data_IF_891114774469
#
_entry.id   IF_891114774469
#
_cell.length_a   1.000
_cell.length_b   1.000
_cell.length_c   1.000
_cell.angle_alpha   90.00
_cell.angle_beta   90.00
_cell.angle_gamma   90.00
#
_symmetry.space_group_name_H-M   'P 1'
#
loop_
_entity.id
_entity.type
_entity.pdbx_description
1 polymer ?
#
# COMPACT_ATOMS: atom_id res chain seq x y z
N UNK A 1 -69.27 -6.12 15.22
CA UNK A 1 -69.07 -4.89 16.59
C UNK A 1 -67.64 -5.35 16.21
N UNK A 2 -66.92 -4.72 15.66
CA UNK A 2 -65.26 -4.92 15.15
C UNK A 2 -64.39 -3.71 15.94
N UNK A 3 -63.96 -3.93 17.44
CA UNK A 3 -63.45 -3.14 18.16
C UNK A 3 -61.46 -3.24 17.88
N UNK A 4 -61.27 -2.22 17.06
CA UNK A 4 -59.89 -1.70 17.13
C UNK A 4 -58.92 -1.70 18.31
N UNK A 5 -57.91 -2.09 18.50
CA UNK A 5 -57.21 -1.37 20.01
C UNK A 5 -56.80 -0.16 19.26
N UNK A 6 -57.36 0.76 20.24
CA UNK A 6 -56.40 1.78 20.46
C UNK A 6 -55.11 1.88 20.76
N UNK A 7 -53.86 2.02 19.66
CA UNK A 7 -52.55 2.15 20.22
C UNK A 7 -52.13 3.12 21.14
N UNK A 8 -52.29 3.25 22.24
CA UNK A 8 -51.80 4.39 23.48
C UNK A 8 -50.78 5.23 23.22
N UNK A 9 -50.85 6.78 22.69
CA UNK A 9 -49.60 7.32 22.77
C UNK A 9 -47.88 7.18 23.27
N UNK A 10 -47.31 6.53 22.43
CA UNK A 10 -45.77 6.92 23.25
C UNK A 10 -45.33 8.02 23.78
N UNK A 11 -45.47 8.29 25.30
CA UNK A 11 -44.87 9.47 25.99
C UNK A 11 -43.79 9.48 25.65
N UNK A 12 -42.90 11.08 25.76
CA UNK A 12 -41.56 11.47 25.29
C UNK A 12 -40.50 10.93 26.53
N UNK A 13 -41.05 10.64 27.24
CA UNK A 13 -40.42 10.00 29.07
C UNK A 13 -39.80 8.44 28.31
N UNK A 14 -40.48 7.61 27.63
CA UNK A 14 -40.20 6.19 26.93
C UNK A 14 -39.13 6.30 26.24
N UNK A 15 -39.10 7.15 25.29
CA UNK A 15 -38.25 7.68 23.92
C UNK A 15 -36.57 8.18 24.78
N UNK A 16 -36.81 8.91 25.76
CA UNK A 16 -35.77 9.37 26.59
C UNK A 16 -34.97 7.93 27.34
N UNK A 17 -36.15 7.07 27.80
CA UNK A 17 -35.47 6.38 28.51
C UNK A 17 -34.91 4.49 28.28
N UNK A 18 -34.92 5.32 26.83
CA UNK A 18 -35.17 4.19 25.39
C UNK A 18 -33.25 4.51 24.97
N UNK A 19 -33.51 5.94 24.52
CA UNK A 19 -32.36 6.39 24.10
C UNK A 19 -31.22 5.87 25.05
N UNK A 20 -31.19 6.23 26.59
CA UNK A 20 -30.38 5.74 27.76
C UNK A 20 -29.42 4.68 27.59
N UNK A 21 -30.84 3.44 27.78
CA UNK A 21 -30.73 2.39 27.81
C UNK A 21 -29.88 2.00 26.02
N UNK A 22 -29.56 1.92 25.13
CA UNK A 22 -29.52 2.04 24.04
C UNK A 22 -28.00 2.90 24.25
N UNK A 23 -27.89 3.86 24.25
CA UNK A 23 -25.96 4.92 24.46
C UNK A 23 -25.61 3.78 25.88
N UNK A 24 -25.97 3.41 26.46
CA UNK A 24 -25.43 2.46 27.99
C UNK A 24 -24.81 1.15 27.34
N UNK A 25 -25.33 0.53 26.67
CA UNK A 25 -24.91 -0.65 25.56
C UNK A 25 -24.13 -0.78 24.97
N UNK A 26 -24.53 0.10 24.17
CA UNK A 26 -23.76 0.74 22.60
C UNK A 26 -22.22 1.47 23.15
N UNK A 27 -21.89 2.22 23.88
CA UNK A 27 -20.76 2.82 24.53
C UNK A 27 -19.76 1.51 24.61
N UNK A 28 -19.66 0.39 25.70
CA UNK A 28 -19.02 -0.12 25.94
C UNK A 28 -18.59 -1.11 24.72
N UNK A 29 -20.01 -1.47 23.85
CA UNK A 29 -19.63 -2.54 22.39
C UNK A 29 -18.82 -1.84 21.91
N UNK A 30 -18.93 -0.44 21.22
CA UNK A 30 -17.97 0.44 20.54
C UNK A 30 -16.17 0.50 20.97
N UNK A 31 -16.22 0.62 22.06
CA UNK A 31 -15.18 0.13 23.15
C UNK A 31 -14.62 -1.20 22.96
N UNK A 32 -14.74 -2.05 23.04
CA UNK A 32 -14.88 -3.64 22.66
C UNK A 32 -14.41 -3.93 21.34
N UNK A 33 -15.12 -3.06 20.49
CA UNK A 33 -14.88 -3.11 19.12
C UNK A 33 -13.88 -3.12 18.90
N UNK A 34 -13.55 -1.46 19.26
CA UNK A 34 -12.21 -0.73 18.55
C UNK A 34 -11.01 -1.36 19.44
N UNK A 35 -11.10 -2.10 20.66
CA UNK A 35 -10.17 -3.09 21.32
C UNK A 35 -9.65 -4.11 20.78
N UNK A 36 -11.10 -4.80 20.17
CA UNK A 36 -10.68 -5.94 19.43
C UNK A 36 -9.81 -5.40 18.21
N UNK A 37 -10.36 -4.74 17.13
CA UNK A 37 -9.78 -4.36 16.44
C UNK A 37 -8.41 -3.69 16.06
N UNK A 38 -8.10 -2.91 17.47
CA UNK A 38 -6.77 -2.76 17.80
C UNK A 38 -5.57 -3.39 17.85
N UNK A 39 -6.27 -4.30 18.93
CA UNK A 39 -5.39 -5.67 18.85
C UNK A 39 -4.95 -6.41 18.57
N UNK A 40 -6.23 -7.07 17.29
CA UNK A 40 -5.35 -8.06 16.30
C UNK A 40 -4.87 -6.75 15.27
N UNK A 41 -5.08 -5.60 14.96
CA UNK A 41 -4.26 -4.88 14.11
C UNK A 41 -2.80 -4.68 14.60
N UNK A 42 -2.68 -4.20 15.73
CA UNK A 42 -1.35 -4.47 16.60
C UNK A 42 -0.34 -6.00 16.57
N UNK A 43 -1.50 -6.52 16.53
CA UNK A 43 -0.85 -8.68 16.23
C UNK A 43 -0.11 -8.66 15.20
N UNK A 44 -1.05 -8.17 14.08
CA UNK A 44 -1.16 -8.84 12.79
C UNK A 44 0.14 -8.14 12.16
N UNK A 45 0.61 -6.68 12.36
CA UNK A 45 1.35 -5.59 12.60
C UNK A 45 2.98 -6.24 12.98
N UNK A 46 2.27 -6.57 14.16
CA UNK A 46 3.83 -7.19 15.12
C UNK A 46 4.41 -8.61 14.45
N UNK A 47 3.43 -9.62 14.16
CA UNK A 47 3.35 -10.75 13.52
C UNK A 47 4.14 -10.81 12.35
N UNK A 48 3.72 -10.16 11.71
CA UNK A 48 4.08 -9.55 10.19
C UNK A 48 4.98 -8.92 9.84
N UNK A 49 6.16 -8.86 11.27
CA UNK A 49 7.11 -7.69 10.78
C UNK A 49 6.68 -6.58 10.28
N UNK A 50 5.69 -6.02 10.07
CA UNK A 50 5.35 -4.64 9.48
C UNK A 50 5.92 -3.68 9.45
N UNK A 51 6.98 -3.35 11.06
CA UNK A 51 8.25 -2.53 10.76
C UNK A 51 9.10 -2.47 9.82
N UNK A 52 9.70 -3.76 9.00
CA UNK A 52 10.39 -4.40 8.48
C UNK A 52 10.07 -2.83 6.93
N UNK A 53 8.81 -2.93 6.66
CA UNK A 53 8.47 -2.35 5.48
C UNK A 53 8.97 -0.59 5.40
N UNK A 54 9.46 -0.10 6.92
CA UNK A 54 10.07 1.13 7.39
C UNK A 54 10.92 1.29 6.56
N UNK A 55 11.91 0.02 7.21
CA UNK A 55 13.61 0.09 6.59
C UNK A 55 13.56 0.34 5.07
N UNK A 56 15.22 0.78 4.69
CA UNK A 56 15.64 0.98 3.33
C UNK A 56 16.47 -0.33 2.70
N UNK A 57 16.60 -1.03 3.40
CA UNK A 57 16.93 -3.11 3.51
C UNK A 57 16.12 -3.71 2.53
N UNK A 58 16.94 -3.71 1.24
CA UNK A 58 16.52 -5.13 0.57
C UNK A 58 15.54 -6.18 1.08
N UNK A 59 16.66 -6.49 1.58
CA UNK A 59 16.25 -8.15 2.41
C UNK A 59 14.66 -7.73 2.92
N UNK A 60 14.38 -6.43 3.73
CA UNK A 60 12.88 -6.57 4.13
C UNK A 60 11.81 -6.81 3.06
N UNK A 61 12.42 -6.20 2.11
CA UNK A 61 11.35 -6.95 0.77
C UNK A 61 10.65 -8.35 0.79
N UNK A 62 11.57 -9.20 1.02
CA UNK A 62 11.25 -10.35 0.62
C UNK A 62 10.29 -10.73 1.94
N UNK A 63 10.21 -10.21 3.05
CA UNK A 63 9.52 -10.53 4.21
C UNK A 63 8.02 -11.15 3.57
N UNK A 64 7.64 -10.33 2.12
CA UNK A 64 6.62 -11.33 1.31
C UNK A 64 7.02 -11.94 0.44
N UNK A 65 7.16 -13.13 0.67
CA UNK A 65 7.90 -14.75 0.34
C UNK A 65 7.43 -14.29 -1.55
N UNK A 66 6.35 -14.38 -2.24
CA UNK A 66 6.44 -13.22 -3.50
C UNK A 66 7.61 -12.75 -3.88
N UNK A 67 7.98 -11.90 -3.29
CA UNK A 67 9.33 -11.28 -3.57
C UNK A 67 10.87 -11.79 -3.69
N UNK A 68 10.53 -12.62 -3.46
CA UNK A 68 12.20 -13.72 -3.26
C UNK A 68 12.74 -13.90 -4.49
N UNK A 69 12.17 -14.06 -5.70
CA UNK A 69 12.13 -14.21 -6.75
C UNK A 69 13.22 -13.16 -6.85
N UNK A 70 12.16 -12.06 -6.98
CA UNK A 70 12.73 -10.54 -7.45
C UNK A 70 14.14 -9.89 -6.51
N UNK A 71 13.88 -10.44 -5.42
CA UNK A 71 15.25 -10.41 -4.29
C UNK A 71 16.09 -10.91 -5.22
N UNK A 72 16.48 -12.14 -5.32
CA UNK A 72 17.42 -13.11 -6.58
C UNK A 72 17.92 -12.74 -7.25
N UNK A 73 17.30 -12.29 -8.20
CA UNK A 73 17.59 -11.85 -9.29
C UNK A 73 18.09 -10.11 -9.44
N UNK A 74 17.93 -9.07 -8.40
CA UNK A 74 18.29 -8.47 -7.62
C UNK A 74 19.57 -7.87 -7.19
N UNK A 75 20.21 -9.47 -6.82
CA UNK A 75 21.38 -9.51 -5.63
C UNK A 75 22.42 -10.16 -7.56
N UNK A 76 21.74 -10.49 -7.86
CA UNK A 76 23.01 -10.71 -9.71
C UNK A 76 22.99 -9.77 -10.98
N UNK A 77 22.11 -8.53 -10.16
CA UNK A 77 21.98 -7.46 -11.31
C UNK A 77 23.23 -6.20 -11.21
N UNK A 78 23.10 -5.77 -12.14
CA UNK A 78 24.19 -4.59 -12.33
C UNK A 78 24.15 -3.89 -11.49
N UNK A 79 22.87 -3.41 -10.63
CA UNK A 79 22.63 -2.54 -9.67
C UNK A 79 22.68 -2.55 -8.11
N UNK A 80 22.81 -4.00 -8.28
CA UNK A 80 23.08 -4.64 -6.61
C UNK A 80 23.70 -3.87 -5.78
N UNK A 81 25.02 -3.73 -6.17
CA UNK A 81 25.97 -2.62 -5.62
C UNK A 81 25.85 -1.35 -5.48
N UNK A 82 24.92 -0.78 -6.13
CA UNK A 82 24.99 0.96 -6.29
C UNK A 82 23.71 1.22 -6.19
N UNK A 83 22.56 0.61 -6.06
CA UNK A 83 20.93 0.27 -5.93
C UNK A 83 20.30 -0.40 -5.18
N UNK A 84 19.10 0.00 -3.99
CA UNK A 84 18.90 -0.58 -3.24
C UNK A 84 16.67 -0.65 -4.12
N UNK A 85 16.30 -1.55 -3.57
CA UNK A 85 14.63 -1.59 -4.38
C UNK A 85 14.64 -0.42 -3.80
N UNK A 86 14.46 0.04 -2.94
CA UNK A 86 13.67 1.47 -2.68
C UNK A 86 14.01 2.95 -3.32
N UNK A 87 15.64 2.63 -3.76
CA UNK A 87 16.00 3.45 -4.60
C UNK A 87 15.54 3.64 -6.45
N UNK A 88 15.23 2.60 -6.64
CA UNK A 88 14.13 2.75 -7.65
C UNK A 88 13.26 2.47 -7.84
N UNK A 89 12.19 2.47 -6.57
CA UNK A 89 10.88 2.01 -6.66
C UNK A 89 9.97 3.32 -6.11
N UNK A 90 11.01 4.09 -4.92
CA UNK A 90 10.50 5.03 -4.12
C UNK A 90 10.93 6.34 -4.44
N UNK A 91 10.05 7.67 -4.75
CA UNK A 91 11.42 8.73 -4.49
C UNK A 91 11.32 8.97 -3.73
N UNK A 92 12.94 9.96 -4.51
CA UNK A 92 13.70 10.37 -3.30
C UNK A 92 13.40 11.40 -1.87
N UNK A 93 12.81 12.11 -2.53
CA UNK A 93 12.59 13.21 -1.77
C UNK A 93 11.32 12.81 -0.48
N UNK A 94 11.32 13.53 0.36
CA UNK A 94 10.42 14.00 1.30
C UNK A 94 9.70 15.22 1.00
N UNK A 95 7.79 14.69 1.01
CA UNK A 95 7.54 13.45 1.83
C UNK A 95 6.88 12.16 1.16
N UNK A 96 7.22 12.95 -0.61
CA UNK A 96 6.82 11.63 -1.63
C UNK A 96 7.56 10.30 -1.29
N UNK A 97 8.61 10.38 -0.57
CA UNK A 97 9.01 8.60 0.01
C UNK A 97 7.83 8.23 0.70
N UNK A 98 7.57 8.76 1.90
CA UNK A 98 6.52 8.32 2.80
C UNK A 98 5.31 8.01 2.36
N UNK A 99 4.45 8.94 1.43
CA UNK A 99 3.38 8.85 0.63
C UNK A 99 3.25 7.77 0.13
N UNK A 100 4.35 7.22 -0.95
CA UNK A 100 4.12 6.52 -1.96
C UNK A 100 4.74 4.66 -0.96
N UNK A 101 5.25 5.28 0.20
CA UNK A 101 5.42 3.59 1.13
C UNK A 101 4.39 3.65 1.20
N UNK A 102 3.47 4.70 2.21
CA UNK A 102 2.75 3.70 3.13
C UNK A 102 1.13 3.41 1.85
N UNK A 103 1.17 4.29 0.73
CA UNK A 103 0.04 3.83 -0.75
C UNK A 103 0.33 2.35 -1.06
N UNK A 104 2.16 2.10 -1.30
CA UNK A 104 2.14 0.84 -1.62
C UNK A 104 1.64 0.20 -0.51
N UNK A 105 2.18 0.28 0.57
CA UNK A 105 2.17 -0.73 1.51
C UNK A 105 0.44 -1.15 2.03
N UNK A 106 -0.29 -0.37 2.16
CA UNK A 106 -1.33 -0.29 2.20
C UNK A 106 -2.21 -1.44 1.38
N UNK A 107 -2.38 -1.07 -0.23
CA UNK A 107 -2.75 -1.73 -1.49
C UNK A 107 -2.17 -2.68 -1.71
N UNK A 108 -0.71 -2.91 -1.50
CA UNK A 108 -0.33 -4.34 -1.55
C UNK A 108 -0.67 -5.47 -0.40
N UNK A 109 -0.78 -4.99 0.88
CA UNK A 109 -1.56 -6.09 1.74
C UNK A 109 -3.13 -5.90 1.44
N UNK A 110 -3.59 -5.11 1.01
CA UNK A 110 -5.06 -5.32 0.49
C UNK A 110 -5.08 -6.62 -0.92
N UNK A 111 -4.39 -6.25 -1.62
CA UNK A 111 -4.71 -6.69 -3.03
C UNK A 111 -4.02 -8.39 -2.52
N UNK A 112 -2.92 -8.64 -1.66
CA UNK A 112 -2.54 -10.01 -1.21
C UNK A 112 -4.09 -10.57 -0.21
N UNK A 113 -4.73 -9.64 0.76
CA UNK A 113 -5.10 -10.46 1.67
C UNK A 113 -6.90 -11.00 0.75
N UNK A 114 -7.28 -9.36 -0.41
CA UNK A 114 -8.19 -10.33 -1.20
C UNK A 114 -8.03 -10.93 -2.22
N UNK A 115 -6.39 -11.38 -2.41
CA UNK A 115 -6.57 -12.12 -3.96
C UNK A 115 -6.55 -10.99 -5.25
N UNK A 116 -6.78 -9.82 -5.06
CA UNK A 116 -7.17 -9.47 -6.26
C UNK A 116 -5.28 -8.76 -6.51
N UNK A 117 -4.84 -9.35 -7.00
CA UNK A 117 -3.59 -9.05 -7.85
C UNK A 117 -3.18 -9.97 -9.64
N UNK A 118 -2.51 -9.93 -10.13
CA UNK A 118 -2.46 -10.87 -11.47
C UNK A 118 -1.13 -11.15 -11.22
N UNK A 119 -1.48 -12.37 -11.89
CA UNK A 119 -0.16 -12.93 -11.94
C UNK A 119 0.63 -13.38 -13.56
N UNK A 120 1.65 -12.93 -13.63
CA UNK A 120 2.53 -12.90 -12.81
C UNK A 120 2.46 -11.36 -12.05
N UNK A 121 3.13 -10.74 -10.83
CA UNK A 121 2.65 -9.25 -10.28
C UNK A 121 3.39 -8.28 -11.53
N UNK A 122 2.44 -7.30 -11.75
CA UNK A 122 2.80 -5.95 -12.93
C UNK A 122 2.56 -4.54 -11.97
N UNK A 123 3.87 -3.83 -12.12
CA UNK A 123 4.13 -3.10 -12.03
C UNK A 123 2.69 -1.46 -11.92
N UNK A 124 2.12 -0.77 -11.20
CA UNK A 124 0.99 0.08 -11.30
C UNK A 124 1.64 1.18 -12.07
N UNK A 125 0.63 2.01 -13.31
CA UNK A 125 1.18 3.06 -13.80
C UNK A 125 1.72 4.22 -13.08
N UNK A 126 1.42 4.45 -12.30
CA UNK A 126 2.20 5.39 -11.29
C UNK A 126 3.57 5.13 -10.62
N UNK A 127 3.48 3.88 -9.94
CA UNK A 127 4.93 3.29 -9.83
C UNK A 127 5.99 3.22 -10.97
N UNK A 128 5.67 2.53 -12.44
CA UNK A 128 6.41 2.69 -13.14
C UNK A 128 6.97 4.09 -13.88
N UNK A 129 6.38 5.58 -13.04
CA UNK A 129 6.68 6.48 -13.60
C UNK A 129 7.65 6.69 -12.24
N UNK A 130 7.47 6.90 -11.08
CA UNK A 130 8.61 6.53 -10.13
C UNK A 130 9.67 6.50 -10.58
N UNK A 131 9.81 4.88 -11.20
CA UNK A 131 10.81 4.08 -11.74
C UNK A 131 11.88 4.58 -12.66
N UNK A 132 10.52 5.18 -13.64
CA UNK A 132 11.61 6.26 -14.37
C UNK A 132 12.47 7.49 -14.21
N UNK A 133 11.93 7.91 -13.31
CA UNK A 133 12.41 9.29 -12.61
C UNK A 133 13.19 8.83 -11.93
N UNK A 134 13.66 7.79 -11.22
CA UNK A 134 14.72 7.13 -10.32
C UNK A 134 15.79 6.81 -11.33
N UNK A 135 15.54 6.37 -12.45
CA UNK A 135 16.24 6.38 -13.73
C UNK A 135 17.06 7.33 -13.96
N UNK A 136 16.37 8.88 -14.15
CA UNK A 136 17.22 9.83 -14.93
C UNK A 136 17.15 10.39 -13.17
N UNK A 137 16.73 10.13 -11.95
CA UNK A 137 17.67 10.84 -10.96
C UNK A 137 19.27 10.46 -10.94
N UNK A 138 20.01 9.72 -11.57
CA UNK A 138 20.92 8.82 -11.77
C UNK A 138 21.52 9.09 -13.00
N UNK A 139 20.88 8.38 -14.44
CA UNK A 139 21.43 8.93 -15.87
C UNK A 139 20.91 9.69 -16.51
N UNK A 140 20.70 11.28 -15.95
CA UNK A 140 20.72 12.77 -16.65
C UNK A 140 21.51 12.65 -17.44
N UNK A 141 22.75 12.92 -16.89
CA UNK A 141 23.89 13.83 -17.47
C UNK A 141 24.51 12.69 -18.89
N UNK A 142 24.02 11.14 -18.45
CA UNK A 142 24.05 10.09 -19.80
C UNK A 142 23.10 10.29 -20.73
N UNK A 143 22.08 10.38 -20.13
CA UNK A 143 20.67 10.07 -21.29
C UNK A 143 20.26 11.61 -21.67
N UNK A 144 20.47 12.90 -21.36
CA UNK A 144 19.87 13.78 -21.39
C UNK A 144 19.85 14.54 -23.05
N UNK A 145 20.62 14.10 -23.79
CA UNK A 145 20.85 14.24 -25.18
C UNK A 145 20.05 13.36 -26.32
N UNK A 146 19.85 12.28 -25.58
CA UNK A 146 18.92 10.98 -26.51
C UNK A 146 17.13 10.88 -26.26
N UNK A 147 17.31 11.89 -24.74
CA UNK A 147 15.59 12.17 -24.76
C UNK A 147 14.76 13.04 -25.65
N UNK A 148 13.80 12.67 -25.97
CA UNK A 148 13.14 13.55 -27.40
C UNK A 148 12.47 14.69 -26.30
N UNK A 149 12.68 15.95 -26.76
CA UNK A 149 12.54 17.46 -26.22
C UNK A 149 11.14 18.06 -25.97
N UNK A 150 10.24 16.92 -26.86
CA UNK A 150 8.96 16.92 -26.44
C UNK A 150 8.42 17.01 -25.38
N UNK A 151 7.72 18.02 -24.40
CA UNK A 151 7.11 17.88 -23.47
C UNK A 151 5.26 17.47 -23.81
N UNK A 152 5.21 15.86 -23.19
CA UNK A 152 4.21 15.36 -23.58
C UNK A 152 3.93 14.16 -24.41
N UNK A 153 4.74 13.85 -25.08
CA UNK A 153 5.27 12.80 -25.76
C UNK A 153 5.39 11.34 -24.96
N UNK A 154 5.05 10.14 -25.20
CA UNK A 154 5.24 9.04 -24.62
C UNK A 154 6.75 9.04 -24.93
N UNK A 155 7.09 9.17 -23.35
CA UNK A 155 8.57 8.97 -23.01
C UNK A 155 8.96 7.70 -23.60
N UNK A 156 10.10 7.33 -23.96
CA UNK A 156 10.60 5.82 -23.75
C UNK A 156 10.55 5.20 -22.84
N UNK A 157 10.08 4.83 -21.96
CA UNK A 157 10.55 4.12 -20.45
C UNK A 157 11.59 3.66 -20.72
N UNK A 158 12.57 3.71 -19.86
CA UNK A 158 14.01 2.95 -20.08
C UNK A 158 13.81 1.85 -19.76
N UNK A 159 12.99 1.07 -18.96
CA UNK A 159 12.71 -0.08 -18.61
C UNK A 159 12.23 -0.95 -20.23
N UNK A 160 11.56 -0.78 -21.09
CA UNK A 160 11.42 -1.23 -22.10
C UNK A 160 12.70 -1.45 -22.73
N UNK A 161 13.28 -1.22 -22.94
CA UNK A 161 15.15 -1.80 -23.58
C UNK A 161 15.87 -2.26 -22.42
N UNK A 162 15.77 -1.82 -20.95
CA UNK A 162 16.38 -2.47 -19.75
C UNK A 162 15.95 -2.82 -18.96
N UNK A 163 15.19 -4.18 -19.48
CA UNK A 163 13.79 -4.65 -18.57
C UNK A 163 14.59 -5.43 -17.48
N UNK A 164 15.72 -6.14 -17.33
CA UNK A 164 16.74 -6.61 -15.86
C UNK A 164 17.22 -6.16 -15.41
N UNK A 165 18.04 -4.98 -15.51
CA UNK A 165 18.50 -3.90 -15.15
C UNK A 165 18.60 -3.68 -13.54
N UNK A 166 17.57 -4.40 -13.07
CA UNK A 166 17.49 -4.36 -11.44
C UNK A 166 17.10 -5.80 -11.21
N UNK A 167 16.28 -6.00 -11.69
CA UNK A 167 15.66 -7.61 -11.60
C UNK A 167 14.96 -8.39 -13.21
N UNK A 168 15.03 -9.74 -12.87
CA UNK A 168 14.14 -9.88 -14.14
C UNK A 168 12.89 -10.17 -13.95
N UNK A 169 11.79 -9.46 -15.24
CA UNK A 169 10.74 -9.51 -15.37
C UNK A 169 10.32 -11.46 -15.46
N UNK A 170 9.19 -11.78 -14.75
CA UNK A 170 8.70 -13.15 -14.20
C UNK A 170 7.23 -13.05 -14.97
#
# INVERSE_FOLDING_TARGET
MNSSPHSAPRTRGDARSRRFRLAAFAAPAAFALLGVAGGLGAFTFGYGDGASYLSNDPAACTNCHVMQGHYDSWLQSSHHNVATCNDCHLPHGFPDKWITKGDNGFFHSLAFTTGDFHEPIQIKDRNRRVTQRACLGCHSGLVDHMLPEEPGGDMLLCIHCHTDVGHALR
#
